data_IF_470485495087
#
_entry.id   IF_470485495087
#
_cell.length_a   1.000
_cell.length_b   1.000
_cell.length_c   1.000
_cell.angle_alpha   90.00
_cell.angle_beta   90.00
_cell.angle_gamma   90.00
#
_symmetry.space_group_name_H-M   'P 1'
#
loop_
_entity.id
_entity.type
_entity.pdbx_description
1 polymer ?
#
# COMPACT_ATOMS: atom_id res chain seq x y z
N UNK A 1 16.12 -9.07 -11.56
CA UNK A 1 14.83 -9.69 -11.29
C UNK A 1 14.30 -8.65 -10.31
N UNK A 2 12.45 -8.45 -10.47
CA UNK A 2 12.20 -7.50 -9.50
C UNK A 2 11.91 -8.66 -8.43
N UNK A 3 11.24 -8.14 -7.46
CA UNK A 3 10.34 -8.63 -6.12
C UNK A 3 8.96 -8.77 -6.35
N UNK A 4 8.20 -9.34 -6.28
CA UNK A 4 6.73 -9.32 -6.42
C UNK A 4 6.01 -9.64 -5.31
N UNK A 5 5.60 -8.92 -4.13
CA UNK A 5 4.92 -9.24 -3.25
C UNK A 5 3.80 -9.59 -3.01
N UNK A 6 2.79 -10.95 -3.60
CA UNK A 6 1.11 -11.32 -3.78
C UNK A 6 1.00 -11.33 -2.49
N UNK A 7 -0.79 -11.49 -2.13
CA UNK A 7 -1.33 -11.54 -1.01
C UNK A 7 -2.62 -10.71 -0.91
N UNK A 8 -3.60 -10.97 -0.07
CA UNK A 8 -4.59 -10.24 0.07
C UNK A 8 -4.41 -8.96 0.41
N UNK A 9 -5.67 -8.38 -0.01
CA UNK A 9 -5.67 -6.52 0.18
C UNK A 9 -5.58 -6.43 2.22
N UNK A 10 -4.47 -5.36 2.45
CA UNK A 10 -4.58 -5.00 3.78
C UNK A 10 -3.53 -5.91 4.36
N UNK A 11 -2.79 -6.36 3.87
CA UNK A 11 -1.78 -7.39 4.56
C UNK A 11 -0.58 -6.75 4.94
N UNK A 12 -0.06 -5.61 4.28
CA UNK A 12 0.73 -4.44 4.21
C UNK A 12 2.20 -4.83 3.29
N UNK A 13 1.72 -5.11 2.06
CA UNK A 13 2.83 -5.70 1.07
C UNK A 13 3.37 -4.18 0.75
N UNK A 14 2.76 -3.08 0.90
CA UNK A 14 3.52 -2.14 0.73
C UNK A 14 4.53 -1.47 1.77
N UNK A 15 4.07 -1.85 2.87
CA UNK A 15 4.64 -1.64 4.15
C UNK A 15 6.28 -2.39 4.16
N UNK A 16 5.88 -3.60 3.82
CA UNK A 16 7.21 -4.62 3.57
C UNK A 16 7.95 -3.91 2.73
N UNK A 17 7.75 -3.36 1.52
CA UNK A 17 8.50 -2.94 0.25
C UNK A 17 9.27 -1.50 0.51
N UNK A 18 8.59 -0.59 1.76
CA UNK A 18 9.55 0.54 2.04
C UNK A 18 10.22 0.16 3.07
N UNK A 19 9.94 -0.73 4.11
CA UNK A 19 10.87 -1.12 4.84
C UNK A 19 12.30 -1.61 4.01
N UNK A 20 11.73 -3.19 2.93
CA UNK A 20 12.96 -3.02 2.10
C UNK A 20 13.82 -1.79 1.42
N UNK A 21 13.47 -0.72 1.05
CA UNK A 21 13.97 -0.20 0.62
C UNK A 21 14.88 1.27 1.73
N UNK A 22 14.34 1.18 2.78
CA UNK A 22 14.60 1.90 3.83
C UNK A 22 16.44 0.64 4.79
N UNK A 23 15.83 -0.38 4.20
CA UNK A 23 17.16 -1.43 5.06
C UNK A 23 18.26 -1.06 3.93
N UNK A 24 17.57 -1.14 2.59
CA UNK A 24 19.33 -0.97 1.56
C UNK A 24 19.55 0.27 1.13
N UNK A 25 19.10 1.43 2.43
CA UNK A 25 19.80 2.63 2.26
C UNK A 25 19.63 3.49 0.96
N UNK A 26 18.46 2.86 0.16
CA UNK A 26 18.55 3.86 -1.24
C UNK A 26 17.12 5.03 -1.03
N UNK A 27 17.33 5.92 -2.16
CA UNK A 27 16.25 6.29 -2.58
C UNK A 27 15.13 5.73 -2.98
N UNK A 28 13.31 5.84 -2.88
CA UNK A 28 12.52 4.87 -3.42
C UNK A 28 11.57 5.70 -3.74
N UNK A 29 10.73 5.12 -5.05
CA UNK A 29 9.67 6.13 -6.09
C UNK A 29 8.44 4.90 -5.63
N UNK A 30 7.65 5.57 -6.00
CA UNK A 30 6.34 4.80 -6.57
C UNK A 30 5.16 5.12 -7.29
N UNK A 31 5.13 3.91 -7.76
CA UNK A 31 3.95 4.12 -9.21
C UNK A 31 2.67 3.02 -8.46
N UNK A 32 1.75 3.79 -8.81
CA UNK A 32 0.95 3.39 -8.54
C UNK A 32 -0.38 2.85 -9.84
N UNK A 33 -0.37 1.08 -10.00
CA UNK A 33 -0.76 0.95 -11.42
C UNK A 33 -2.35 1.08 -11.49
N UNK A 34 -2.88 1.23 -10.37
CA UNK A 34 -4.54 1.66 -10.61
C UNK A 34 -4.84 2.32 -10.98
N UNK A 35 -3.72 3.71 -11.06
CA UNK A 35 -4.53 5.06 -11.44
C UNK A 35 -3.83 5.44 -12.63
N UNK A 36 -3.06 4.32 -13.44
CA UNK A 36 -2.49 4.09 -14.91
C UNK A 36 -3.56 3.91 -15.73
N UNK A 37 -4.19 4.18 -17.07
CA UNK A 37 -5.07 3.81 -17.90
C UNK A 37 -4.31 3.84 -19.44
N UNK A 38 -3.29 4.64 -19.38
CA UNK A 38 -2.63 5.16 -20.82
C UNK A 38 -1.41 4.60 -20.75
N UNK A 39 -0.65 3.86 -21.14
CA UNK A 39 0.96 3.79 -21.72
C UNK A 39 1.06 5.02 -21.17
N UNK A 40 1.29 6.25 -21.91
CA UNK A 40 1.68 7.43 -22.56
C UNK A 40 1.83 8.04 -21.09
N UNK A 41 0.91 7.97 -19.97
CA UNK A 41 1.18 8.20 -18.62
C UNK A 41 2.48 8.01 -18.30
N UNK A 42 3.41 6.91 -18.78
CA UNK A 42 4.26 6.18 -17.88
C UNK A 42 5.69 6.85 -19.03
N UNK A 43 5.01 7.00 -19.90
CA UNK A 43 5.89 6.65 -20.86
C UNK A 43 6.36 8.35 -21.71
N UNK A 44 5.77 8.98 -20.86
CA UNK A 44 5.33 10.82 -21.89
C UNK A 44 5.00 10.82 -23.31
N UNK A 45 4.33 12.12 -23.26
CA UNK A 45 3.99 12.40 -24.65
C UNK A 45 4.62 12.96 -25.81
N UNK A 46 4.38 13.20 -26.67
CA UNK A 46 5.70 13.26 -28.16
C UNK A 46 5.40 15.28 -27.93
N UNK A 47 6.23 15.54 -27.80
CA UNK A 47 6.84 17.55 -27.76
C UNK A 47 5.94 17.81 -29.03
N UNK A 48 5.35 17.24 -29.95
CA UNK A 48 4.53 17.75 -30.87
C UNK A 48 3.36 18.09 -30.92
N UNK A 49 3.08 17.75 -30.10
CA UNK A 49 1.65 18.17 -28.82
C UNK A 49 1.85 19.07 -28.02
N UNK A 50 0.69 19.87 -28.25
CA UNK A 50 0.76 21.60 -27.28
C UNK A 50 0.93 20.92 -25.57
N UNK A 51 -0.04 20.10 -25.58
CA UNK A 51 0.08 19.64 -24.11
C UNK A 51 0.98 18.50 -23.41
N UNK A 52 2.35 18.59 -24.11
CA UNK A 52 3.37 17.69 -23.88
C UNK A 52 3.87 17.25 -22.95
N UNK A 53 4.58 16.17 -21.72
CA UNK A 53 4.64 16.18 -20.81
C UNK A 53 5.49 14.88 -20.90
N UNK A 54 6.67 14.91 -19.71
CA UNK A 54 7.33 13.66 -19.41
C UNK A 54 6.25 13.04 -18.63
N UNK A 55 6.42 11.55 -18.92
CA UNK A 55 6.16 10.53 -18.17
C UNK A 55 6.58 10.01 -16.93
N UNK A 56 5.57 9.74 -15.66
CA UNK A 56 5.47 9.40 -14.73
C UNK A 56 6.87 8.85 -14.28
N UNK A 57 7.19 7.98 -14.75
CA UNK A 57 8.32 7.25 -14.67
C UNK A 57 9.42 7.88 -14.58
N UNK A 58 9.99 8.91 -15.58
CA UNK A 58 10.97 9.83 -15.82
C UNK A 58 10.67 10.90 -14.61
N UNK A 59 9.53 11.44 -14.46
CA UNK A 59 9.50 12.38 -13.01
C UNK A 59 10.15 11.36 -11.81
N UNK A 60 9.86 10.27 -11.23
CA UNK A 60 10.12 9.51 -10.26
C UNK A 60 11.85 9.55 -10.29
N UNK A 61 12.26 8.99 -11.64
CA UNK A 61 13.85 9.27 -11.71
C UNK A 61 13.98 10.69 -11.08
N UNK A 62 13.71 11.85 -11.87
CA UNK A 62 13.92 13.15 -11.39
C UNK A 62 13.68 13.56 -9.69
N UNK A 63 12.47 12.86 -9.60
CA UNK A 63 11.96 13.09 -7.74
C UNK A 63 13.11 12.55 -6.90
N UNK A 64 13.53 11.65 -7.37
CA UNK A 64 14.61 10.37 -6.63
C UNK A 64 15.91 11.19 -6.65
N UNK A 65 16.49 12.35 -7.54
CA UNK A 65 17.63 12.89 -7.79
C UNK A 65 18.88 11.52 -8.71
N UNK A 66 18.63 10.60 -8.31
CA UNK A 66 19.04 9.08 -8.79
C UNK A 66 18.29 8.15 -9.29
N UNK A 67 19.86 7.23 -10.08
CA UNK A 67 19.33 6.68 -11.01
C UNK A 67 19.31 5.28 -10.00
N UNK A 68 19.98 4.85 -9.52
CA UNK A 68 20.14 3.83 -7.91
C UNK A 68 19.21 4.09 -6.88
N UNK A 69 17.92 3.47 -7.55
CA UNK A 69 16.80 3.85 -6.48
C UNK A 69 15.59 2.16 -6.67
N UNK A 70 14.84 2.00 -5.53
CA UNK A 70 13.95 1.27 -5.31
C UNK A 70 13.12 1.74 -5.91
N UNK A 71 12.39 0.99 -6.66
CA UNK A 71 11.16 1.77 -7.86
C UNK A 71 9.50 0.47 -7.07
N UNK A 72 9.23 1.20 -6.56
CA UNK A 72 7.43 0.49 -5.37
C UNK A 72 6.57 0.20 -6.43
N UNK A 73 6.18 -0.82 -7.44
CA UNK A 73 5.05 -0.59 -7.82
C UNK A 73 3.66 -1.56 -7.67
N UNK A 74 3.23 -0.01 -6.79
CA UNK A 74 1.96 -0.96 -6.06
C UNK A 74 0.41 -1.43 -7.30
N UNK A 75 0.01 -2.54 -7.20
CA UNK A 75 -1.44 -3.04 -7.47
C UNK A 75 -1.27 -3.17 -9.03
N UNK A 76 0.40 -3.92 -9.02
CA UNK A 76 0.54 -4.35 -10.58
C UNK A 76 -0.47 -5.05 -11.44
N UNK A 77 -1.62 -5.86 -10.48
CA UNK A 77 -2.89 -6.70 -10.86
C UNK A 77 -3.71 -5.58 -11.48
N UNK A 78 -3.93 -4.57 -10.96
CA UNK A 78 -4.51 -3.64 -11.60
C UNK A 78 -4.26 -2.91 -12.65
N UNK A 79 -3.01 -2.98 -13.59
CA UNK A 79 -2.66 -2.24 -14.64
C UNK A 79 -3.75 -2.99 -15.91
N UNK A 80 -4.92 -3.07 -16.02
CA UNK A 80 -6.13 -4.08 -16.43
C UNK A 80 -6.01 -3.34 -17.69
N UNK A 81 -5.54 -4.00 -19.09
CA UNK A 81 -6.29 -4.22 -19.68
C UNK A 81 -7.26 -2.64 -20.15
N UNK A 82 -6.02 -1.97 -20.80
CA UNK A 82 -6.94 -0.93 -21.10
C UNK A 82 -7.65 -1.05 -22.51
N UNK A 83 -9.29 -0.59 -22.31
CA UNK A 83 -9.95 -0.69 -24.01
C UNK A 83 -8.91 0.69 -24.74
N UNK A 84 -8.17 0.50 -25.05
CA UNK A 84 -7.48 1.80 -25.95
C UNK A 84 -5.62 1.00 -26.51
N UNK A 85 -5.22 1.87 -26.28
CA UNK A 85 -3.45 1.90 -27.22
C UNK A 85 -2.94 0.93 -26.45
N UNK A 86 -2.75 -0.34 -26.17
CA UNK A 86 -2.50 -1.07 -25.26
C UNK A 86 -2.29 -1.11 -23.74
N UNK A 87 -1.28 -2.11 -23.31
CA UNK A 87 -1.43 -2.37 -21.69
C UNK A 87 -0.22 -1.50 -20.72
N UNK A 88 -0.67 -1.05 -20.13
CA UNK A 88 0.41 -0.14 -19.29
C UNK A 88 1.46 -0.78 -18.85
N UNK A 89 1.14 -1.80 -18.17
CA UNK A 89 1.58 -2.65 -17.61
C UNK A 89 3.56 -3.27 -18.79
N UNK A 90 2.94 -3.18 -20.20
CA UNK A 90 3.64 -3.70 -20.76
C UNK A 90 5.50 -2.42 -21.07
N UNK A 91 4.87 -1.30 -20.55
CA UNK A 91 5.68 -0.50 -20.63
C UNK A 91 6.71 -0.74 -19.40
N UNK A 92 6.66 -1.36 -18.22
CA UNK A 92 7.25 -1.86 -17.42
C UNK A 92 8.11 -2.73 -17.39
N UNK A 93 7.89 -4.11 -18.95
CA UNK A 93 8.90 -4.74 -19.09
C UNK A 93 10.33 -4.03 -19.86
N UNK A 94 10.53 -2.99 -20.39
CA UNK A 94 11.90 -2.48 -21.01
C UNK A 94 12.06 -1.43 -19.28
N UNK A 95 11.25 -1.28 -18.06
CA UNK A 95 12.05 -0.75 -17.22
C UNK A 95 12.46 -2.09 -15.70
N UNK A 96 11.96 -3.15 -16.50
CA UNK A 96 12.08 -4.66 -15.34
C UNK A 96 13.24 -5.25 -16.38
N UNK A 97 13.29 -5.23 -17.32
CA UNK A 97 14.83 -5.99 -18.19
C UNK A 97 16.16 -4.86 -18.09
N UNK A 98 16.13 -3.86 -17.32
CA UNK A 98 17.34 -3.23 -17.13
C UNK A 98 18.19 -3.07 -18.57
N UNK A 99 17.50 -2.30 -19.62
CA UNK A 99 18.54 -2.28 -20.61
C UNK A 99 17.95 -0.64 -21.01
N UNK A 100 17.94 0.17 -20.30
CA UNK A 100 17.22 1.90 -20.61
C UNK A 100 15.42 1.59 -20.60
N UNK A 101 15.12 2.75 -20.31
CA UNK A 101 13.82 3.56 -20.47
C UNK A 101 14.29 4.59 -21.07
N UNK A 102 13.21 4.94 -22.27
CA UNK A 102 13.50 6.00 -23.28
C UNK A 102 11.62 6.70 -22.98
N UNK A 103 12.01 7.69 -22.61
CA UNK A 103 10.93 8.66 -22.42
C UNK A 103 10.29 9.86 -23.71
N UNK A 104 9.26 9.71 -24.29
CA UNK A 104 8.79 10.32 -25.19
C UNK A 104 9.08 11.84 -25.53
N UNK A 105 8.92 11.99 -24.26
CA UNK A 105 9.11 14.00 -23.82
C UNK A 105 10.55 14.48 -24.00
N UNK A 106 11.25 13.36 -23.68
CA UNK A 106 12.65 14.20 -23.19
C UNK A 106 13.25 13.58 -24.13
N UNK A 107 12.79 12.56 -25.11
CA UNK A 107 13.36 11.23 -26.13
C UNK A 107 15.14 11.35 -25.67
N UNK A 108 15.23 11.05 -24.84
CA UNK A 108 16.71 10.31 -24.29
C UNK A 108 16.60 9.38 -23.50
N UNK A 109 17.23 8.63 -23.57
CA UNK A 109 17.33 7.27 -22.51
C UNK A 109 18.03 7.50 -21.19
N UNK A 110 17.39 7.34 -20.49
CA UNK A 110 17.30 6.72 -18.51
C UNK A 110 18.01 5.62 -18.52
N UNK A 111 19.07 5.48 -18.02
CA UNK A 111 19.84 4.19 -17.56
C UNK A 111 19.22 3.42 -16.14
N UNK A 112 18.22 2.03 -16.41
CA UNK A 112 17.78 1.53 -15.51
C UNK A 112 18.32 0.47 -14.90
N UNK A 113 19.93 0.20 -15.08
CA UNK A 113 20.48 -0.99 -13.99
C UNK A 113 20.90 -0.70 -12.88
N UNK A 114 20.48 0.39 -12.02
CA UNK A 114 20.16 0.82 -10.78
C UNK A 114 18.99 0.79 -10.01
N UNK A 115 18.12 0.43 -11.10
CA UNK A 115 16.83 -0.04 -10.68
C UNK A 115 16.26 -1.42 -9.86
N UNK A 116 15.80 -1.09 -8.35
CA UNK A 116 15.21 -2.27 -8.12
C UNK A 116 13.98 -2.21 -7.82
N UNK A 117 13.36 -2.76 -8.26
CA UNK A 117 11.66 -3.16 -8.63
C UNK A 117 11.44 -4.25 -7.23
N UNK A 118 10.33 -3.17 -6.86
CA UNK A 118 9.40 -3.81 -5.91
C UNK A 118 7.71 -3.73 -6.05
N UNK A 119 7.08 -4.74 -6.73
CA UNK A 119 5.77 -4.69 -7.15
C UNK A 119 4.75 -5.27 -5.85
N UNK A 120 3.52 -5.18 -5.79
CA UNK A 120 2.74 -5.46 -4.85
C UNK A 120 1.79 -5.94 -5.50
N UNK A 121 0.66 -6.77 -5.44
CA UNK A 121 -0.37 -7.36 -5.94
C UNK A 121 -1.28 -8.35 -5.04
N UNK A 122 -2.39 -8.11 -5.26
CA UNK A 122 -3.37 -9.20 -4.75
C UNK A 122 -4.00 -10.39 -5.31
N UNK A 123 -3.70 -10.34 -6.69
CA UNK A 123 -4.07 -11.45 -7.58
C UNK A 123 -2.90 -11.94 -8.65
N UNK A 124 -2.29 -12.52 -8.70
CA UNK A 124 -1.46 -12.65 -9.70
C UNK A 124 -1.90 -13.78 -10.91
N UNK A 125 -2.84 -14.01 -10.69
CA UNK A 125 -3.80 -14.59 -12.26
C UNK A 125 -4.20 -13.18 -13.32
N UNK A 126 -4.10 -11.68 -12.61
CA UNK A 126 -4.14 -10.78 -13.36
C UNK A 126 -2.76 -10.18 -14.09
N UNK A 127 -1.69 -10.76 -13.55
CA UNK A 127 -0.54 -10.38 -14.13
C UNK A 127 0.45 -10.92 -15.31
N UNK A 128 0.40 -10.61 -16.55
CA UNK A 128 0.53 -11.25 -17.85
C UNK A 128 1.91 -12.23 -17.96
N UNK A 129 1.80 -13.60 -18.12
CA UNK A 129 3.14 -13.78 -18.25
C UNK A 129 4.70 -13.42 -18.16
N UNK A 130 4.85 -12.14 -19.37
CA UNK A 130 6.23 -12.17 -19.57
C UNK A 130 6.22 -10.84 -18.19
N UNK A 131 5.77 -10.24 -17.70
CA UNK A 131 5.72 -9.85 -16.65
C UNK A 131 6.23 -10.61 -15.31
N UNK A 132 5.14 -11.58 -15.05
CA UNK A 132 5.91 -12.64 -14.04
C UNK A 132 7.03 -13.17 -14.32
N UNK A 133 7.92 -13.59 -15.12
CA UNK A 133 8.97 -14.43 -15.63
C UNK A 133 9.77 -13.02 -15.21
N UNK A 134 9.68 -12.04 -14.66
CA UNK A 134 10.21 -11.08 -14.02
C UNK A 134 10.59 -10.76 -13.43
N UNK A 135 10.10 -11.01 -12.09
CA UNK A 135 9.44 -11.14 -10.62
C UNK A 135 10.03 -12.59 -10.09
N UNK A 136 10.79 -12.19 -9.04
CA UNK A 136 10.40 -13.08 -7.83
C UNK A 136 9.42 -13.22 -6.81
N UNK A 137 8.78 -14.21 -7.32
CA UNK A 137 7.13 -13.91 -6.19
C UNK A 137 7.28 -14.50 -4.80
N UNK A 138 6.95 -13.57 -3.83
CA UNK A 138 6.61 -14.30 -2.64
C UNK A 138 5.16 -13.73 -2.43
N UNK A 139 4.60 -15.03 -1.73
CA UNK A 139 3.42 -14.80 -1.27
C UNK A 139 2.93 -14.61 0.41
N UNK A 140 2.49 -13.33 0.31
CA UNK A 140 2.13 -13.04 1.94
C UNK A 140 0.94 -13.53 2.39
N UNK A 141 0.75 -14.00 3.47
CA UNK A 141 -0.47 -14.70 4.12
C UNK A 141 -1.07 -14.06 4.63
N UNK A 142 -2.21 -14.13 4.59
CA UNK A 142 -3.29 -13.39 5.61
C UNK A 142 -2.94 -13.49 6.97
N UNK A 143 -3.27 -12.27 8.23
CA UNK A 143 -3.03 -12.89 9.29
C UNK A 143 -3.64 -13.46 9.93
N UNK A 144 -3.77 -14.33 10.58
CA UNK A 144 -4.49 -15.55 11.95
C UNK A 144 -4.91 -14.40 12.98
N UNK A 145 -6.34 -14.68 13.67
CA UNK A 145 -7.26 -14.31 14.56
C UNK A 145 -6.19 -13.78 15.70
N UNK A 146 -5.01 -14.50 16.08
CA UNK A 146 -4.22 -14.50 17.03
C UNK A 146 -2.95 -13.69 16.40
N UNK A 147 -2.46 -12.81 15.46
CA UNK A 147 -1.78 -11.99 14.85
C UNK A 147 -2.43 -10.91 14.82
N UNK A 148 -3.59 -10.50 14.43
CA UNK A 148 -5.11 -9.47 14.37
C UNK A 148 -5.43 -9.01 15.62
N UNK A 149 -5.20 -9.38 16.80
CA UNK A 149 -5.15 -9.03 18.02
C UNK A 149 -4.30 -8.67 18.68
N UNK A 150 -3.00 -9.20 18.36
CA UNK A 150 -1.80 -8.60 18.79
C UNK A 150 -1.74 -6.93 17.85
N UNK A 151 -1.75 -7.14 16.62
CA UNK A 151 -1.64 -6.02 15.51
C UNK A 151 -2.68 -5.14 16.05
N UNK A 152 -3.93 -5.39 16.62
CA UNK A 152 -5.31 -4.16 17.20
C UNK A 152 -5.07 -3.49 18.12
N UNK A 153 -4.71 -4.39 19.55
CA UNK A 153 -3.87 -4.00 20.35
C UNK A 153 -2.65 -2.76 21.01
N UNK A 154 -1.62 -3.76 19.87
CA UNK A 154 -0.13 -2.92 19.90
C UNK A 154 0.20 -1.80 18.67
N UNK A 155 -0.46 -1.57 17.62
CA UNK A 155 -0.44 -0.67 16.83
C UNK A 155 -1.31 0.09 16.25
N UNK A 156 -2.95 -0.61 15.70
CA UNK A 156 -4.06 0.15 15.09
C UNK A 156 -4.63 1.01 16.20
N UNK A 157 -4.64 0.89 17.34
CA UNK A 157 -5.52 1.20 18.46
C UNK A 157 -4.65 2.27 19.15
N UNK A 158 -3.28 1.97 19.20
CA UNK A 158 -2.62 2.89 20.10
C UNK A 158 -1.84 4.60 18.75
N UNK A 159 -1.84 3.63 17.58
CA UNK A 159 -1.72 4.34 16.45
C UNK A 159 -2.76 5.44 16.32
N UNK A 160 -4.23 4.90 16.52
CA UNK A 160 -5.02 6.35 16.76
C UNK A 160 -5.59 6.77 17.40
N UNK A 161 -5.04 6.36 18.93
CA UNK A 161 -4.93 7.18 20.25
C UNK A 161 -4.28 8.50 19.78
N UNK A 162 -3.36 8.24 19.49
CA UNK A 162 -1.99 9.21 19.37
C UNK A 162 -2.57 10.41 18.63
N UNK A 163 -2.68 9.85 17.29
CA UNK A 163 -3.29 11.10 16.31
C UNK A 163 -4.40 11.82 16.76
N UNK A 164 -5.06 11.53 17.82
CA UNK A 164 -6.50 11.78 18.33
C UNK A 164 -5.48 12.34 19.51
N UNK A 165 -4.71 12.48 20.10
CA UNK A 165 -4.17 13.25 21.13
C UNK A 165 -4.49 12.71 22.61
N UNK A 166 -5.32 11.24 22.48
CA UNK A 166 -5.56 10.23 23.48
C UNK A 166 -4.05 10.42 24.80
N UNK A 167 -4.12 9.88 25.53
CA UNK A 167 -3.78 9.35 26.15
C UNK A 167 -3.95 7.53 26.29
N UNK A 168 -2.97 6.36 26.41
CA UNK A 168 -3.41 5.13 27.01
C UNK A 168 -4.40 5.07 27.96
N UNK A 169 -4.20 5.76 28.60
CA UNK A 169 -5.29 5.28 30.27
C UNK A 169 -6.96 5.64 29.44
N UNK A 170 -6.90 6.71 28.59
CA UNK A 170 -8.15 6.98 28.30
C UNK A 170 -8.76 6.29 27.78
N UNK A 171 -8.63 5.09 26.87
CA UNK A 171 -9.52 4.08 26.18
C UNK A 171 -8.71 3.07 26.44
N UNK A 172 -9.76 2.35 27.45
CA UNK A 172 -9.25 0.85 27.72
C UNK A 172 -9.89 0.03 26.86
N UNK A 173 -9.48 -1.35 25.81
CA UNK A 173 -10.20 -2.14 25.49
C UNK A 173 -9.69 -3.51 26.35
N UNK A 174 -11.02 -4.53 27.27
CA UNK A 174 -10.78 -5.74 27.90
C UNK A 174 -9.97 -6.75 26.89
N UNK A 175 -9.84 -7.68 26.74
CA UNK A 175 -9.57 -9.17 26.30
C UNK A 175 -10.61 -9.40 25.90
N UNK A 176 -12.26 -9.74 26.34
CA UNK A 176 -13.06 -9.73 25.87
C UNK A 176 -13.78 -9.17 25.00
N UNK A 177 -13.76 -7.48 25.46
CA UNK A 177 -13.86 -6.53 23.73
C UNK A 177 -13.18 -6.71 22.51
N UNK A 178 -11.81 -6.93 22.86
CA UNK A 178 -11.03 -7.31 21.80
C UNK A 178 -11.41 -8.67 21.17
N UNK A 179 -11.82 -9.95 21.78
CA UNK A 179 -11.63 -10.59 21.28
C UNK A 179 -13.42 -10.61 20.05
N UNK A 180 -14.41 -9.69 20.57
CA UNK A 180 -15.35 -9.24 19.81
C UNK A 180 -15.32 -8.53 18.58
N UNK A 181 -13.96 -7.59 18.67
CA UNK A 181 -13.36 -6.90 17.41
C UNK A 181 -12.78 -7.95 16.29
N UNK A 182 -12.44 -9.06 16.83
CA UNK A 182 -11.95 -10.17 16.12
C UNK A 182 -12.63 -10.70 15.24
N UNK A 183 -13.56 -11.03 16.11
CA UNK A 183 -14.67 -12.18 15.44
C UNK A 183 -15.74 -11.35 14.84
N UNK A 184 -15.82 -10.15 14.76
CA UNK A 184 -16.67 -9.23 13.90
C UNK A 184 -15.55 -9.25 12.52
N UNK A 185 -14.61 -9.29 12.45
CA UNK A 185 -13.86 -8.42 11.15
C UNK A 185 -13.20 -10.35 10.84
N UNK A 186 -13.77 -11.77 11.33
CA UNK A 186 -13.02 -12.83 11.09
C UNK A 186 -12.87 -13.12 9.65
N UNK A 187 -14.26 -13.14 9.04
CA UNK A 187 -13.88 -13.01 7.19
C UNK A 187 -13.43 -12.08 6.42
N UNK A 188 -12.69 -11.02 6.92
CA UNK A 188 -12.31 -9.86 6.37
C UNK A 188 -10.73 -10.12 6.74
N UNK A 189 -10.22 -9.77 5.34
CA UNK A 189 -8.64 -10.04 4.80
C UNK A 189 -7.72 -8.82 5.27
N UNK A 190 -6.74 -9.59 5.98
CA UNK A 190 -5.69 -8.03 6.32
C UNK A 190 -6.37 -7.42 7.74
N UNK A 191 -6.17 -6.24 7.50
CA UNK A 191 -5.80 -5.23 8.91
C UNK A 191 -6.72 -3.94 8.82
N UNK A 192 -6.85 -3.67 7.32
CA UNK A 192 -7.82 -2.38 7.15
C UNK A 192 -9.23 -1.80 8.00
N UNK A 193 -9.74 -2.46 7.92
CA UNK A 193 -10.85 -2.58 8.66
C UNK A 193 -11.13 -2.98 10.03
N UNK A 194 -10.13 -3.64 10.34
CA UNK A 194 -9.34 -3.30 12.19
C UNK A 194 -9.15 -1.75 12.19
N UNK A 195 -8.06 -1.63 11.29
CA UNK A 195 -7.99 0.66 11.59
C UNK A 195 -9.26 1.26 11.85
N UNK A 196 -10.11 1.01 10.70
CA UNK A 196 -11.35 1.68 11.30
C UNK A 196 -12.22 1.29 12.26
N UNK A 197 -12.35 -0.28 12.72
CA UNK A 197 -12.78 -0.56 14.50
C UNK A 197 -11.80 0.51 15.40
N UNK A 198 -10.97 0.60 15.39
CA UNK A 198 -9.73 1.29 16.46
C UNK A 198 -10.07 2.98 16.07
N UNK A 199 -10.66 3.55 15.05
CA UNK A 199 -10.87 4.61 14.68
C UNK A 199 -12.27 4.83 15.30
N UNK A 200 -13.42 4.02 15.66
CA UNK A 200 -14.61 4.02 15.84
C UNK A 200 -14.50 4.02 17.15
N UNK A 201 -13.91 2.60 18.18
CA UNK A 201 -13.47 2.80 19.36
C UNK A 201 -13.31 4.57 20.13
N UNK A 202 -11.73 4.54 19.42
CA UNK A 202 -11.10 5.67 19.96
C UNK A 202 -11.91 6.97 20.03
N UNK A 203 -12.92 7.46 18.85
CA UNK A 203 -13.68 8.45 18.84
C UNK A 203 -15.37 8.55 20.11
N UNK A 204 -15.72 7.41 19.96
CA UNK A 204 -16.79 6.73 20.83
C UNK A 204 -15.82 7.23 22.19
N UNK A 205 -14.68 7.09 22.35
CA UNK A 205 -13.83 7.12 23.63
C UNK A 205 -13.46 8.65 23.90
N UNK A 206 -13.21 9.39 23.31
CA UNK A 206 -12.78 10.72 22.98
C UNK A 206 -13.86 11.78 23.27
N UNK A 207 -15.23 11.41 22.48
CA UNK A 207 -16.55 11.79 22.43
C UNK A 207 -16.99 11.57 23.92
N UNK A 208 -17.03 10.90 24.53
CA UNK A 208 -17.46 10.53 25.90
C UNK A 208 -16.65 11.31 27.08
N UNK A 209 -15.08 11.32 26.93
CA UNK A 209 -14.39 12.24 27.52
C UNK A 209 -14.78 13.61 27.71
N UNK A 210 -15.24 14.25 26.32
CA UNK A 210 -15.27 15.67 26.02
C UNK A 210 -16.80 15.91 26.75
N UNK A 211 -17.73 15.43 26.22
CA UNK A 211 -19.59 15.36 26.51
C UNK A 211 -19.78 15.01 28.04
N UNK A 212 -19.42 13.97 27.87
CA UNK A 212 -20.09 12.92 29.59
C UNK A 212 -18.43 13.39 30.59
N UNK A 213 -17.29 14.20 30.32
CA UNK A 213 -16.98 14.19 31.58
C UNK A 213 -16.59 13.45 32.34
N UNK A 214 -16.23 12.27 31.17
CA UNK A 214 -15.39 11.08 32.05
C UNK A 214 -14.04 11.19 32.00
N UNK A 215 -13.13 10.60 32.51
CA UNK A 215 -11.88 10.14 32.32
C UNK A 215 -11.17 9.40 31.65
N UNK A 216 -11.81 7.98 31.75
CA UNK A 216 -11.42 6.56 31.31
C UNK A 216 -13.02 6.02 30.78
N UNK A 217 -12.43 5.49 29.33
CA UNK A 217 -13.53 4.86 29.00
C UNK A 217 -12.96 3.46 28.67
N UNK A 218 -13.77 2.35 29.40
CA UNK A 218 -13.43 0.92 29.30
C UNK A 218 -14.75 0.44 28.06
N UNK A 219 -13.87 -0.65 26.83
CA UNK A 219 -14.97 -1.13 26.37
C UNK A 219 -14.86 -2.39 26.21
N UNK A 220 -15.93 -3.31 26.74
CA UNK A 220 -16.12 -4.78 27.38
C UNK A 220 -16.52 -5.36 26.36
N UNK A 221 -17.43 -6.61 25.78
CA UNK A 221 -17.57 -7.06 24.95
C UNK A 221 -19.09 -6.49 24.63
N UNK A 222 -19.94 -6.00 25.65
CA UNK A 222 -20.80 -5.77 25.58
C UNK A 222 -21.09 -4.11 24.70
N UNK A 223 -20.19 -3.33 25.27
CA UNK A 223 -19.76 -2.25 24.73
C UNK A 223 -19.24 -2.12 23.01
N UNK A 224 -18.57 -3.01 22.75
CA UNK A 224 -17.72 -3.01 21.60
C UNK A 224 -19.10 -3.80 20.67
N UNK A 225 -19.93 -4.78 20.84
CA UNK A 225 -20.86 -5.69 20.02
C UNK A 225 -21.73 -3.84 19.88
N UNK A 226 -22.06 -3.35 21.12
CA UNK A 226 -22.96 -2.61 20.32
C UNK A 226 -22.48 -1.40 19.85
N UNK A 227 -21.49 -1.20 19.68
CA UNK A 227 -20.62 0.12 18.75
C UNK A 227 -20.52 -0.41 17.26
N UNK A 228 -19.98 -1.45 17.15
CA UNK A 228 -19.54 -2.07 16.01
C UNK A 228 -20.74 -2.83 14.92
N UNK A 229 -21.70 -3.08 15.89
CA UNK A 229 -22.93 -3.93 15.24
C UNK A 229 -23.54 -3.62 13.95
#
# INVERSE_FOLDING_TARGET
YGLLLVGPAGTGKSQIAYAVARILKLPWTTLDMSSINDPEQLTGSSRIYANAKPGIILEAFSMAGESNLVFIINELDKAASGKGNGNPADVLLTLLDNLGFTDNYMECMVPTSGVYPIATANDKSQISAPLMSRFAVIDIPDYTAEEKKIIFSRFALPKVMKRMSMKPEECVLTPEGLDIVIEKHSGISGIRDLEQAAEHIAANALYQIEVNHVKQVVFDAEMVEKLLG
#
